data_IF_657683651857
#
_entry.id   IF_657683651857
#
_cell.length_a   1.000
_cell.length_b   1.000
_cell.length_c   1.000
_cell.angle_alpha   90.00
_cell.angle_beta   90.00
_cell.angle_gamma   90.00
#
_symmetry.space_group_name_H-M   'P 1'
#
loop_
_entity.id
_entity.type
_entity.pdbx_description
1 polymer ?
#
# COMPACT_ATOMS: atom_id res chain seq x y z
N UNK A 1 -11.95 4.40 7.59
CA UNK A 1 -10.07 4.76 6.86
C UNK A 1 -10.45 4.02 5.29
N UNK A 2 -10.18 5.00 4.41
CA UNK A 2 -10.60 4.53 2.77
C UNK A 2 -9.40 5.52 2.23
N UNK A 3 -8.22 5.60 3.16
CA UNK A 3 -7.18 5.61 2.12
C UNK A 3 -6.42 4.60 1.40
N UNK A 4 -7.45 3.23 1.49
CA UNK A 4 -6.33 2.07 0.70
C UNK A 4 -6.94 2.25 -0.80
N UNK A 5 -6.47 1.92 -1.67
CA UNK A 5 -6.72 1.79 -3.23
C UNK A 5 -6.14 0.55 -3.56
N UNK A 6 -6.94 0.18 -4.81
CA UNK A 6 -5.91 -0.87 -5.48
C UNK A 6 -6.30 -1.70 -6.98
N UNK A 7 -5.30 -1.98 -7.23
CA UNK A 7 -5.49 -2.69 -8.41
C UNK A 7 -4.67 -4.30 -8.21
N UNK A 8 -5.15 -4.95 -9.46
CA UNK A 8 -4.59 -6.30 -9.76
C UNK A 8 -3.17 -6.66 -9.26
N UNK A 9 -2.05 -5.78 -8.69
CA UNK A 9 -1.19 -5.67 -8.67
C UNK A 9 -0.51 -5.58 -7.12
N UNK A 10 -1.20 -4.32 -6.87
CA UNK A 10 -0.77 -3.74 -5.27
C UNK A 10 -2.21 -2.93 -4.80
N UNK A 11 -1.73 -2.75 -3.28
CA UNK A 11 -2.75 -1.38 -2.78
C UNK A 11 -1.66 -0.11 -2.71
N UNK A 12 -2.07 0.44 -2.96
CA UNK A 12 -1.94 2.22 -2.95
C UNK A 12 -2.37 2.89 -1.72
N UNK A 13 -1.62 3.91 -0.88
CA UNK A 13 -2.55 4.75 0.32
C UNK A 13 -2.42 5.87 -0.31
N UNK A 14 -3.59 6.77 -0.12
CA UNK A 14 -3.66 7.71 -0.96
C UNK A 14 -3.08 8.92 0.31
N UNK A 15 -2.15 9.81 0.31
CA UNK A 15 -1.51 10.56 1.19
C UNK A 15 -2.57 11.80 1.79
N UNK A 16 -3.28 12.19 0.11
CA UNK A 16 -4.49 13.24 0.55
C UNK A 16 -5.61 13.07 1.72
N UNK A 17 -5.61 11.63 1.66
CA UNK A 17 -7.04 11.15 2.58
C UNK A 17 -6.30 10.04 3.90
N UNK A 18 -4.95 9.76 4.23
CA UNK A 18 -4.12 9.16 4.98
C UNK A 18 -4.32 10.59 6.18
N UNK A 19 -4.19 10.26 6.99
CA UNK A 19 -4.20 10.66 8.69
C UNK A 19 -3.04 10.94 9.78
N UNK A 20 -2.14 9.58 9.20
CA UNK A 20 -1.08 9.27 9.75
C UNK A 20 -1.48 8.56 11.05
N UNK A 21 -2.46 7.88 11.16
CA UNK A 21 -3.09 7.38 12.59
C UNK A 21 -2.15 6.04 12.27
N UNK A 22 -1.08 5.39 11.65
CA UNK A 22 -0.35 4.23 11.74
C UNK A 22 -1.12 2.77 12.08
N UNK A 23 -2.40 2.60 12.38
CA UNK A 23 -3.25 1.37 12.60
C UNK A 23 -3.01 0.45 11.58
N UNK A 24 -2.11 0.76 10.53
CA UNK A 24 -2.22 -0.33 9.01
C UNK A 24 -0.54 -0.50 9.32
N UNK A 25 0.19 0.16 9.80
CA UNK A 25 1.51 -0.44 9.89
C UNK A 25 1.86 -1.52 10.52
N UNK A 26 1.03 -2.12 11.61
CA UNK A 26 1.41 -3.59 12.14
C UNK A 26 0.56 -4.31 11.46
N UNK A 27 -0.72 -3.74 10.94
CA UNK A 27 -1.66 -5.39 9.97
C UNK A 27 -1.04 -5.60 9.00
N UNK A 28 0.06 -5.23 8.28
CA UNK A 28 0.67 -5.90 7.25
C UNK A 28 1.72 -6.87 7.61
N UNK A 29 1.11 -7.87 6.79
CA UNK A 29 1.73 -9.35 6.92
C UNK A 29 3.08 -9.38 6.15
N UNK A 30 3.18 -8.47 5.49
CA UNK A 30 4.77 -8.50 4.97
C UNK A 30 5.36 -7.25 5.56
N UNK A 31 5.15 -6.18 6.13
CA UNK A 31 5.55 -5.43 6.74
C UNK A 31 6.20 -4.19 6.07
N UNK A 32 5.39 -4.33 4.70
CA UNK A 32 4.95 -2.93 3.64
C UNK A 32 4.97 -1.92 4.00
N UNK A 33 4.14 -1.25 4.93
CA UNK A 33 3.66 0.25 5.25
C UNK A 33 4.77 0.33 5.89
N UNK A 34 5.30 1.91 5.22
CA UNK A 34 5.96 2.92 6.64
C UNK A 34 5.44 4.80 6.53
N UNK A 35 5.59 5.04 7.44
CA UNK A 35 5.58 6.48 7.78
C UNK A 35 6.18 7.12 6.30
N UNK A 36 5.91 8.11 5.98
CA UNK A 36 6.23 8.68 5.08
C UNK A 36 8.33 9.31 5.42
N UNK A 37 8.03 9.15 6.48
CA UNK A 37 9.56 10.05 7.31
C UNK A 37 10.64 8.68 7.32
N UNK A 38 9.57 7.18 7.41
CA UNK A 38 10.11 6.23 7.74
C UNK A 38 10.78 5.68 6.74
N UNK A 39 10.38 5.91 5.21
CA UNK A 39 10.20 5.10 4.29
C UNK A 39 11.99 5.06 3.90
N UNK A 40 12.85 3.52 3.95
CA UNK A 40 13.50 3.18 3.51
C UNK A 40 14.25 4.06 1.99
N UNK A 41 15.67 4.56 2.21
CA UNK A 41 16.07 5.14 0.85
C UNK A 41 16.19 4.96 -0.20
N UNK A 42 16.25 3.40 -0.45
CA UNK A 42 15.80 2.94 -1.62
C UNK A 42 14.44 2.65 -2.47
N UNK A 43 13.53 2.91 -1.18
CA UNK A 43 12.13 2.88 -1.08
C UNK A 43 11.29 4.08 -1.59
N UNK A 44 12.04 5.43 -0.86
CA UNK A 44 11.26 6.42 -1.58
C UNK A 44 10.48 6.88 -2.76
N UNK A 45 10.83 6.37 -3.98
CA UNK A 45 10.18 6.11 -4.85
C UNK A 45 8.90 5.96 -4.87
N UNK A 46 8.27 5.14 -3.75
CA UNK A 46 7.02 4.31 -3.90
C UNK A 46 6.25 5.50 -2.86
N UNK A 47 6.88 6.41 -2.39
CA UNK A 47 5.73 7.69 -2.03
C UNK A 47 4.96 8.05 -3.58
N UNK A 48 5.44 8.83 -3.77
CA UNK A 48 5.82 9.16 -6.12
C UNK A 48 4.07 8.49 -6.17
N UNK A 49 4.91 6.88 -5.98
CA UNK A 49 4.06 5.88 -7.18
C UNK A 49 2.30 5.95 -6.12
N UNK A 50 2.54 6.05 -5.00
CA UNK A 50 1.30 5.63 -3.88
C UNK A 50 0.60 6.87 -4.61
N UNK A 51 0.85 8.09 -4.33
CA UNK A 51 0.73 9.69 -4.91
C UNK A 51 -0.45 9.74 -6.18
N UNK A 52 0.31 8.89 -7.01
CA UNK A 52 0.02 9.41 -8.54
C UNK A 52 -1.13 8.24 -8.98
N UNK A 53 -0.86 7.17 -8.51
CA UNK A 53 -1.64 6.25 -8.61
C UNK A 53 -2.86 6.22 -7.92
N UNK A 54 -3.81 7.15 -6.87
CA UNK A 54 -4.14 7.55 -5.91
C UNK A 54 -5.09 8.81 -6.51
N UNK A 55 -4.12 9.55 -6.76
CA UNK A 55 -4.46 10.77 -7.84
C UNK A 55 -5.08 10.60 -9.31
N UNK A 56 -4.90 9.57 -9.75
CA UNK A 56 -5.27 8.79 -11.07
C UNK A 56 -7.17 9.21 -11.26
N UNK A 57 -7.30 8.53 -10.01
CA UNK A 57 -8.86 8.19 -9.43
C UNK A 57 -9.63 7.40 -10.42
N UNK A 58 -8.69 5.81 -11.08
CA UNK A 58 -9.28 4.84 -11.85
C UNK A 58 -8.72 3.72 -10.91
N UNK A 59 -8.73 3.71 -9.32
CA UNK A 59 -8.29 2.49 -8.98
C UNK A 59 -9.59 2.39 -7.72
N UNK A 60 -10.28 1.32 -7.39
CA UNK A 60 -11.03 0.64 -6.60
C UNK A 60 -10.91 1.14 -5.23
N UNK A 61 -11.68 1.38 -4.36
CA UNK A 61 -11.60 1.79 -3.41
C UNK A 61 -11.70 0.94 -1.98
N UNK A 62 -10.58 0.01 -1.58
CA UNK A 62 -10.84 -1.43 -0.73
C UNK A 62 -10.88 -0.57 0.80
N UNK A 63 -12.21 -1.06 1.34
CA UNK A 63 -12.70 -0.33 2.50
C UNK A 63 -13.34 -1.66 3.88
N UNK A 64 -12.99 -2.67 3.32
CA UNK A 64 -12.97 -3.97 3.80
C UNK A 64 -12.03 -5.01 3.28
N UNK A 65 -11.80 -5.90 4.31
CA UNK A 65 -10.75 -7.14 3.96
C UNK A 65 -11.13 -7.85 2.93
N UNK A 66 -10.32 -8.09 2.18
CA UNK A 66 -10.40 -8.97 0.88
C UNK A 66 -9.32 -9.81 0.80
N UNK A 67 -9.53 -11.33 0.17
CA UNK A 67 -8.48 -12.01 -0.15
C UNK A 67 -7.69 -11.39 -0.65
N UNK A 68 -6.24 -12.22 -0.16
CA UNK A 68 -4.83 -11.78 -1.12
C UNK A 68 -4.95 -12.13 -2.76
N UNK A 69 -4.15 -11.44 -3.06
CA UNK A 69 -4.44 -11.37 -4.42
C UNK A 69 -3.83 -12.84 -4.82
N UNK A 70 -4.05 -13.87 -6.00
CA UNK A 70 -3.41 -15.18 -6.65
C UNK A 70 -2.11 -14.82 -6.44
N UNK A 71 -1.74 -14.01 -7.31
CA UNK A 71 0.08 -13.36 -6.89
C UNK A 71 0.58 -13.16 -5.74
N UNK A 72 0.23 -13.28 -4.82
CA UNK A 72 0.77 -12.84 -3.35
C UNK A 72 1.13 -13.42 -2.89
N UNK A 73 1.75 -14.92 -2.82
CA UNK A 73 2.50 -15.92 -2.76
C UNK A 73 3.63 -16.05 -3.30
N UNK A 74 3.27 -15.52 -4.18
CA UNK A 74 4.18 -15.49 -5.88
C UNK A 74 5.37 -14.57 -5.07
N UNK A 75 4.60 -13.83 -5.29
CA UNK A 75 5.34 -12.01 -4.91
C UNK A 75 6.15 -11.87 -3.75
N UNK A 76 5.20 -12.70 -2.15
CA UNK A 76 5.86 -12.47 -1.09
C UNK A 76 7.41 -13.28 -1.18
N UNK A 77 7.22 -14.69 -2.38
CA UNK A 77 8.62 -15.70 -1.95
C UNK A 77 9.45 -14.73 -3.03
N UNK A 78 9.47 -13.80 -3.87
CA UNK A 78 10.35 -13.15 -4.92
C UNK A 78 11.03 -12.00 -3.90
N UNK A 79 9.90 -11.61 -3.15
CA UNK A 79 10.97 -10.69 -1.97
C UNK A 79 11.71 -11.47 -1.02
N UNK A 80 11.64 -12.72 -0.75
CA UNK A 80 12.43 -13.37 0.94
C UNK A 80 11.76 -13.31 1.74
N UNK A 81 10.33 -12.85 1.53
CA UNK A 81 9.64 -13.24 2.87
C UNK A 81 8.97 -14.53 3.57
#
# INVERSE_FOLDING_TARGET
MNCFYGDDKMLYINPNECIDCDACVPACPVEAIFSMDDVPANQKQWIAVNAEKTDAGTLANITQKVDPLPTAEEKKNSLGL
#
